data_IF_318679795195
#
_entry.id   IF_318679795195
#
_cell.length_a   1.000
_cell.length_b   1.000
_cell.length_c   1.000
_cell.angle_alpha   90.00
_cell.angle_beta   90.00
_cell.angle_gamma   90.00
#
_symmetry.space_group_name_H-M   'P 1'
#
loop_
_entity.id
_entity.type
_entity.pdbx_description
1 polymer ?
#
# COMPACT_ATOMS: atom_id res chain seq x y z
N UNK A 1 -16.06 7.46 51.44
CA UNK A 1 -17.59 6.69 50.65
C UNK A 1 -18.12 7.15 49.66
N UNK A 2 -17.87 8.18 49.38
CA UNK A 2 -18.56 9.30 47.93
C UNK A 2 -17.52 9.20 47.02
N UNK A 3 -16.54 9.14 46.96
CA UNK A 3 -15.48 9.20 46.02
C UNK A 3 -15.07 7.85 45.16
N UNK A 4 -16.16 6.67 45.75
CA UNK A 4 -15.91 5.41 44.87
C UNK A 4 -17.60 5.48 44.42
N UNK A 5 -18.81 6.10 44.65
CA UNK A 5 -19.57 6.18 43.67
C UNK A 5 -19.44 7.09 42.12
N UNK A 6 -18.92 8.16 42.41
CA UNK A 6 -18.26 8.34 41.05
C UNK A 6 -17.46 7.50 40.01
N UNK A 7 -16.56 6.86 40.53
CA UNK A 7 -15.82 6.15 39.80
C UNK A 7 -16.69 5.06 38.96
N UNK A 8 -17.56 4.29 39.55
CA UNK A 8 -18.71 3.19 39.31
C UNK A 8 -19.66 3.78 38.19
N UNK A 9 -19.90 5.18 38.54
CA UNK A 9 -20.89 5.79 37.42
C UNK A 9 -19.97 6.30 35.90
N UNK A 10 -18.58 6.60 36.36
CA UNK A 10 -17.81 6.92 35.00
C UNK A 10 -17.43 5.92 34.22
N UNK A 11 -17.46 4.62 35.06
CA UNK A 11 -16.84 3.52 34.19
C UNK A 11 -18.22 2.25 33.44
N UNK A 12 -18.95 2.85 34.03
CA UNK A 12 -20.70 2.28 33.09
C UNK A 12 -20.94 3.25 32.05
N UNK A 13 -20.51 4.16 32.20
CA UNK A 13 -21.16 4.66 31.03
C UNK A 13 -19.87 4.34 29.46
N UNK A 14 -18.75 4.35 29.41
CA UNK A 14 -17.69 4.01 28.57
C UNK A 14 -18.06 2.77 28.06
N UNK A 15 -18.83 1.89 29.03
CA UNK A 15 -18.77 0.04 28.16
C UNK A 15 -20.31 0.41 27.22
N UNK A 16 -21.32 1.39 27.75
CA UNK A 16 -22.58 1.81 27.16
C UNK A 16 -22.19 2.45 25.92
N UNK A 17 -20.97 3.27 25.81
CA UNK A 17 -20.87 3.65 24.53
C UNK A 17 -20.41 2.97 23.53
N UNK A 18 -19.41 2.06 23.81
CA UNK A 18 -18.70 0.96 23.07
C UNK A 18 -19.83 0.27 22.67
N UNK A 19 -21.11 -0.03 23.23
CA UNK A 19 -22.25 -1.29 22.41
C UNK A 19 -23.00 -0.36 21.36
N UNK A 20 -23.04 1.24 21.88
CA UNK A 20 -23.69 1.41 20.58
C UNK A 20 -23.25 2.28 19.37
N UNK A 21 -22.27 2.53 19.24
CA UNK A 21 -21.08 2.34 18.22
C UNK A 21 -19.73 1.94 18.23
N UNK A 22 -19.52 0.37 17.81
CA UNK A 22 -18.44 -0.10 18.35
C UNK A 22 -17.40 0.50 17.49
N UNK A 23 -17.57 0.90 16.22
CA UNK A 23 -16.54 1.73 14.99
C UNK A 23 -16.02 2.60 15.73
N UNK A 24 -16.65 3.48 16.20
CA UNK A 24 -16.60 5.20 16.88
C UNK A 24 -15.63 4.63 17.79
N UNK A 25 -15.77 3.85 18.65
CA UNK A 25 -15.67 3.63 20.07
C UNK A 25 -14.01 3.04 19.86
N UNK A 26 -13.62 1.67 18.71
CA UNK A 26 -12.63 1.38 18.30
C UNK A 26 -11.40 2.88 17.82
N UNK A 27 -11.93 3.81 16.92
CA UNK A 27 -11.09 4.78 16.42
C UNK A 27 -11.17 5.80 17.58
N UNK A 28 -11.81 6.14 18.49
CA UNK A 28 -11.56 6.95 19.73
C UNK A 28 -10.36 6.21 20.88
N UNK A 29 -10.34 4.70 20.36
CA UNK A 29 -8.92 4.21 21.33
C UNK A 29 -8.06 4.08 20.41
N UNK A 30 -7.91 4.39 19.48
CA UNK A 30 -6.70 4.39 18.56
C UNK A 30 -6.11 5.69 18.24
N UNK A 31 -7.14 6.85 18.64
CA UNK A 31 -6.69 8.02 18.57
C UNK A 31 -5.23 8.23 19.53
N UNK A 32 -4.89 7.51 20.47
CA UNK A 32 -3.51 7.38 20.81
C UNK A 32 -2.92 6.14 20.80
N UNK A 33 -3.00 5.35 20.71
CA UNK A 33 -2.59 4.50 20.25
C UNK A 33 -1.44 4.13 19.16
N UNK A 34 -0.10 2.99 19.55
CA UNK A 34 0.85 3.62 18.66
C UNK A 34 0.68 2.35 17.60
N UNK A 35 1.32 2.87 16.57
CA UNK A 35 1.27 2.00 15.13
C UNK A 35 1.25 0.41 15.17
N UNK A 36 2.19 0.14 16.04
CA UNK A 36 2.48 -1.43 16.59
C UNK A 36 0.62 -2.37 17.00
N UNK A 37 0.54 -1.14 17.76
CA UNK A 37 -1.07 -1.74 18.64
C UNK A 37 -2.00 -1.75 17.41
N UNK A 38 -2.66 -0.58 16.43
CA UNK A 38 -3.19 -0.33 15.72
C UNK A 38 -3.06 -1.30 14.55
N UNK A 39 -1.91 -1.62 13.95
CA UNK A 39 -1.36 -2.73 13.17
C UNK A 39 -2.64 -3.93 13.95
N UNK A 40 -1.63 -4.22 14.94
CA UNK A 40 -2.21 -6.26 15.72
C UNK A 40 -3.64 -5.96 15.63
N UNK A 41 -4.55 -4.93 15.78
CA UNK A 41 -5.69 -5.05 15.87
C UNK A 41 -6.59 -5.08 14.49
N UNK A 42 -7.39 -6.18 13.97
CA UNK A 42 -7.92 -6.11 13.14
C UNK A 42 -9.59 -4.55 13.72
N UNK A 43 -9.86 -4.00 12.42
CA UNK A 43 -10.99 -3.71 11.99
C UNK A 43 -12.28 -4.18 12.67
N UNK A 44 -12.92 -3.43 13.46
CA UNK A 44 -14.15 -4.22 14.20
C UNK A 44 -15.05 -4.66 13.16
N UNK A 45 -16.00 -5.78 13.14
CA UNK A 45 -16.89 -6.36 12.41
C UNK A 45 -18.35 -6.95 12.65
N UNK A 46 -19.23 -5.83 12.47
CA UNK A 46 -19.55 -5.48 10.87
C UNK A 46 -18.96 -3.93 10.96
N UNK A 47 -17.88 -3.37 9.42
CA UNK A 47 -17.85 -1.99 9.79
C UNK A 47 -18.26 -1.98 8.18
N UNK A 48 -19.70 -0.98 8.37
CA UNK A 48 -20.49 -0.87 7.12
C UNK A 48 -19.92 0.83 6.50
N UNK A 49 -20.24 0.66 5.57
CA UNK A 49 -19.40 2.03 4.69
C UNK A 49 -20.41 3.25 4.92
N UNK A 50 -21.57 3.27 5.56
CA UNK A 50 -22.22 4.09 6.15
C UNK A 50 -22.09 4.53 7.40
N UNK A 51 -21.05 4.26 8.17
CA UNK A 51 -20.64 4.42 9.38
C UNK A 51 -19.42 5.24 9.28
N UNK A 52 -19.32 6.57 9.57
CA UNK A 52 -18.28 7.57 9.00
C UNK A 52 -17.13 6.81 9.50
N UNK A 53 -16.74 6.00 10.77
CA UNK A 53 -15.53 5.88 11.30
C UNK A 53 -15.09 4.81 10.77
N UNK A 54 -15.65 3.83 9.89
CA UNK A 54 -14.99 2.67 8.84
C UNK A 54 -13.87 2.87 8.17
N UNK A 55 -14.21 3.93 6.90
CA UNK A 55 -13.44 4.39 5.93
C UNK A 55 -12.06 5.41 6.59
N UNK A 56 -12.06 5.73 7.62
CA UNK A 56 -10.77 5.74 8.65
C UNK A 56 -10.26 4.64 9.34
N UNK A 57 -10.93 4.03 10.01
CA UNK A 57 -10.17 2.95 10.98
C UNK A 57 -9.75 1.78 9.76
N UNK A 58 -9.93 1.74 8.73
CA UNK A 58 -9.34 0.94 7.48
C UNK A 58 -7.62 1.36 7.01
N UNK A 59 -8.56 2.88 6.66
CA UNK A 59 -6.89 3.43 6.32
C UNK A 59 -6.08 4.23 7.83
N UNK A 60 -6.39 4.02 8.70
CA UNK A 60 -5.34 4.01 9.63
C UNK A 60 -4.75 3.14 9.78
N UNK A 61 -5.54 1.79 10.13
CA UNK A 61 -4.88 0.27 9.94
C UNK A 61 -3.65 0.00 9.20
N UNK A 62 -4.49 0.41 7.35
CA UNK A 62 -3.02 0.48 6.47
C UNK A 62 -1.71 0.72 6.08
N UNK A 63 -1.98 2.50 7.35
CA UNK A 63 -0.91 3.61 7.06
C UNK A 63 -0.15 2.37 8.32
N UNK A 64 -0.81 2.22 9.65
CA UNK A 64 0.32 1.62 10.52
C UNK A 64 1.01 0.01 9.89
N UNK A 65 -0.22 -0.26 9.26
CA UNK A 65 0.85 -1.78 9.23
C UNK A 65 2.00 -1.57 7.62
N UNK A 66 1.72 -0.11 6.54
CA UNK A 66 2.69 0.17 5.96
C UNK A 66 3.61 0.66 6.12
N UNK A 67 3.70 1.52 7.56
CA UNK A 67 4.55 2.07 7.91
C UNK A 67 5.65 1.00 8.91
N UNK A 68 5.48 -0.14 9.29
CA UNK A 68 5.59 -1.33 10.40
C UNK A 68 6.24 -1.83 9.25
N UNK A 69 6.05 -2.26 8.04
CA UNK A 69 6.81 -2.91 6.95
C UNK A 69 8.04 -1.74 6.63
N UNK A 70 7.65 -1.23 6.18
CA UNK A 70 8.89 -0.14 5.61
C UNK A 70 9.94 0.40 6.57
N UNK A 71 9.84 0.33 8.02
CA UNK A 71 10.59 0.49 9.29
C UNK A 71 11.83 -0.63 9.21
N UNK A 72 11.27 -1.80 9.48
CA UNK A 72 12.17 -2.69 9.21
C UNK A 72 12.96 -3.12 7.31
N UNK A 73 13.03 -2.03 6.36
CA UNK A 73 13.97 -1.98 5.17
C UNK A 73 15.46 -1.98 5.64
N UNK A 74 16.08 -2.61 5.21
CA UNK A 74 17.87 -2.25 5.03
C UNK A 74 17.91 -0.82 4.38
N UNK A 75 18.98 -0.35 4.79
CA UNK A 75 19.27 0.64 4.54
C UNK A 75 19.64 1.18 2.94
N UNK A 76 18.50 2.26 2.44
CA UNK A 76 19.03 1.98 0.97
C UNK A 76 18.20 0.99 0.26
N UNK A 77 17.14 0.03 0.87
CA UNK A 77 16.33 -1.04 0.08
C UNK A 77 14.69 0.26 -0.08
N UNK A 78 14.39 0.00 -1.17
CA UNK A 78 12.81 0.37 -1.73
C UNK A 78 11.85 -0.64 -0.79
N UNK A 79 11.74 -1.67 -0.68
CA UNK A 79 11.11 -2.61 -0.06
C UNK A 79 11.76 -3.33 1.33
N UNK A 80 10.92 -3.68 2.13
CA UNK A 80 11.21 -4.70 3.53
C UNK A 80 11.27 -5.84 2.63
N UNK A 81 12.21 -6.92 3.49
CA UNK A 81 12.29 -7.92 3.27
C UNK A 81 10.83 -9.15 3.33
N UNK A 82 11.37 -10.22 3.35
CA UNK A 82 10.07 -11.45 3.00
C UNK A 82 9.42 -11.02 4.53
N UNK A 83 10.03 -11.31 5.59
CA UNK A 83 9.67 -11.45 6.87
C UNK A 83 8.13 -10.29 6.84
N UNK A 84 8.32 -9.59 6.21
CA UNK A 84 7.07 -8.17 6.15
C UNK A 84 5.86 -8.84 5.41
N UNK A 85 5.86 -9.61 4.62
CA UNK A 85 4.98 -10.15 3.48
C UNK A 85 3.41 -9.61 3.99
N UNK A 86 3.23 -10.83 5.51
CA UNK A 86 2.02 -10.37 6.43
C UNK A 86 1.37 -8.48 6.86
N UNK A 87 2.36 -7.46 6.97
CA UNK A 87 1.94 -6.15 7.33
C UNK A 87 2.50 -5.73 5.61
N UNK A 88 2.24 -5.77 4.59
CA UNK A 88 2.48 -5.62 3.62
C UNK A 88 0.92 -6.08 2.86
N UNK A 89 0.58 -7.39 3.03
CA UNK A 89 -1.00 -7.97 3.01
C UNK A 89 -1.79 -7.42 3.80
N UNK A 90 -1.56 -7.00 4.82
CA UNK A 90 -2.49 -6.03 5.75
C UNK A 90 -2.69 -4.43 5.16
N UNK A 91 -1.47 -4.09 4.39
CA UNK A 91 -1.73 -2.81 4.18
C UNK A 91 -2.90 -2.60 2.71
N UNK A 92 -2.43 -3.74 1.91
CA UNK A 92 -2.95 -3.44 0.79
C UNK A 92 -4.77 -4.09 0.96
N UNK A 93 -5.06 -5.00 1.95
CA UNK A 93 -6.34 -4.95 1.96
C UNK A 93 -6.85 -3.97 2.52
N UNK A 94 -6.20 -3.40 3.78
CA UNK A 94 -6.70 -1.86 4.75
C UNK A 94 -6.99 -0.68 3.49
N UNK A 95 -5.94 -0.74 2.63
CA UNK A 95 -5.94 0.71 2.00
C UNK A 95 -7.01 0.50 1.08
N UNK A 96 -7.41 -1.29 0.26
CA UNK A 96 -8.77 -1.26 -0.34
C UNK A 96 -9.69 -0.87 -0.03
N UNK A 97 -10.13 -1.67 1.54
CA UNK A 97 -11.19 -1.16 2.24
C UNK A 97 -11.62 0.38 2.17
N UNK A 98 -10.47 0.76 2.51
CA UNK A 98 -10.81 2.48 2.80
C UNK A 98 -11.39 2.67 1.91
N UNK A 99 -10.58 2.74 0.99
CA UNK A 99 -10.67 3.09 -1.05
C UNK A 99 -12.83 2.85 -1.11
N UNK A 100 -12.95 1.35 -0.57
CA UNK A 100 -14.37 1.42 -0.94
C UNK A 100 -15.18 2.08 -0.24
N UNK A 101 -14.56 1.72 1.00
CA UNK A 101 -15.33 2.94 1.93
C UNK A 101 -16.05 4.56 2.08
N UNK A 102 -15.09 4.46 0.58
CA UNK A 102 -15.41 6.15 0.43
C UNK A 102 -14.25 6.95 1.40
N UNK A 103 -13.14 6.76 1.49
CA UNK A 103 -12.59 7.25 2.83
C UNK A 103 -11.66 8.68 2.20
N UNK A 104 -11.50 9.92 2.71
CA UNK A 104 -11.34 10.90 1.99
C UNK A 104 -9.52 10.83 1.78
N UNK A 105 -9.47 11.39 1.19
CA UNK A 105 -7.81 11.48 0.56
C UNK A 105 -7.58 10.38 -0.68
N UNK A 106 -8.53 10.02 -1.25
CA UNK A 106 -8.06 9.15 -2.13
C UNK A 106 -6.81 8.93 -2.88
N UNK A 107 -6.61 10.45 -3.36
CA UNK A 107 -5.75 9.83 -3.75
C UNK A 107 -4.15 9.39 -3.04
N UNK A 108 -4.30 9.67 -1.91
CA UNK A 108 -2.86 9.40 -1.02
C UNK A 108 -2.95 8.04 -0.48
N UNK A 109 -4.11 7.50 -0.54
CA UNK A 109 -4.13 6.21 -0.39
C UNK A 109 -4.39 5.12 -1.27
N UNK A 110 -4.31 6.02 -2.36
CA UNK A 110 -3.53 5.15 -3.82
C UNK A 110 -2.37 5.31 -4.01
N UNK A 111 -1.56 5.80 -3.61
CA UNK A 111 -0.11 5.68 -3.46
C UNK A 111 0.53 5.18 -2.25
N UNK A 112 -0.72 5.08 -1.18
CA UNK A 112 0.07 3.69 -0.27
C UNK A 112 -0.46 2.34 -0.63
N UNK A 113 -1.70 1.92 -1.34
CA UNK A 113 -2.35 0.78 -1.54
C UNK A 113 -0.97 0.23 -3.25
N UNK A 114 -0.79 1.32 -4.16
CA UNK A 114 0.41 1.11 -4.99
C UNK A 114 1.89 0.55 -4.37
N UNK A 115 2.39 1.55 -3.27
CA UNK A 115 3.32 1.01 -2.32
C UNK A 115 3.27 -0.30 -1.70
N UNK A 116 2.58 -0.52 -1.28
CA UNK A 116 2.03 -1.76 -0.68
C UNK A 116 2.28 -3.05 -1.73
N UNK A 117 1.46 -3.19 -2.60
CA UNK A 117 1.00 -3.59 -3.92
C UNK A 117 2.48 -3.97 -4.38
N UNK A 118 3.04 -3.02 -4.80
CA UNK A 118 4.62 -3.20 -5.60
C UNK A 118 5.62 -3.58 -4.29
N UNK A 119 5.62 -3.45 -3.53
CA UNK A 119 6.76 -4.19 -2.34
C UNK A 119 6.44 -5.21 -1.55
N UNK A 120 5.05 -5.57 -2.09
CA UNK A 120 4.53 -7.08 -2.25
C UNK A 120 5.01 -8.17 -3.36
N UNK A 121 4.82 -7.46 -4.53
CA UNK A 121 5.14 -8.37 -5.27
C UNK A 121 6.88 -8.86 -5.82
N UNK A 122 7.61 -7.17 -5.13
CA UNK A 122 9.42 -7.86 -4.71
C UNK A 122 9.49 -9.12 -4.33
N UNK A 123 8.53 -9.63 -3.47
CA UNK A 123 8.31 -10.68 -2.80
C UNK A 123 8.02 -12.09 -3.52
N UNK A 124 7.20 -11.45 -4.26
CA UNK A 124 6.18 -13.14 -4.85
C UNK A 124 7.13 -13.29 -6.29
N UNK A 125 7.08 -14.85 -6.48
CA UNK A 125 7.11 -14.90 -8.02
C UNK A 125 6.97 -14.60 -9.09
N UNK A 126 7.62 -14.57 -9.99
CA UNK A 126 7.68 -13.32 -11.29
C UNK A 126 5.68 -13.64 -11.75
N UNK A 127 5.20 -14.30 -12.06
CA UNK A 127 3.65 -14.38 -12.71
C UNK A 127 3.00 -14.06 -11.45
N UNK A 128 3.07 -14.04 -10.06
CA UNK A 128 2.34 -13.50 -8.93
C UNK A 128 2.52 -12.02 -9.14
N UNK A 129 4.30 -11.77 -9.30
CA UNK A 129 4.59 -10.25 -9.19
C UNK A 129 3.81 -9.79 -10.15
N UNK A 130 3.95 -10.39 -11.48
CA UNK A 130 3.26 -9.44 -12.64
C UNK A 130 1.59 -9.12 -12.22
N UNK A 131 0.88 -9.85 -11.56
CA UNK A 131 -0.54 -9.42 -11.29
C UNK A 131 -0.76 -8.31 -10.05
N UNK A 132 -0.49 -8.56 -9.46
CA UNK A 132 0.22 -7.12 -8.49
C UNK A 132 0.58 -6.01 -8.83
N UNK A 133 1.68 -6.11 -9.51
CA UNK A 133 2.49 -5.00 -9.98
C UNK A 133 1.14 -4.18 -10.96
N UNK A 134 0.34 -4.98 -11.87
CA UNK A 134 -0.93 -4.68 -12.59
C UNK A 134 -1.55 -3.88 -12.14
N UNK A 135 -1.91 -4.63 -10.59
CA UNK A 135 -2.94 -3.67 -9.28
C UNK A 135 -2.20 -2.22 -9.13
N UNK A 136 -0.82 -2.41 -9.02
CA UNK A 136 -0.30 -1.49 -8.48
C UNK A 136 -0.54 -0.41 -9.49
N UNK A 137 -0.41 -0.44 -10.73
CA UNK A 137 -0.27 0.45 -11.84
C UNK A 137 -1.86 1.01 -11.61
N UNK A 138 -2.73 -0.13 -11.54
CA UNK A 138 -4.14 0.81 -11.90
C UNK A 138 -4.36 1.54 -10.29
N UNK A 139 -4.02 1.26 -9.09
CA UNK A 139 -3.73 2.21 -8.22
C UNK A 139 -3.14 3.11 -8.51
N UNK A 140 -1.96 3.42 -8.81
CA UNK A 140 -0.50 4.55 -9.13
C UNK A 140 -1.38 5.51 -10.20
N UNK A 141 -2.24 5.38 -11.21
CA UNK A 141 -3.10 5.99 -12.18
C UNK A 141 -3.71 7.05 -11.57
N UNK A 142 -4.12 6.38 -9.83
CA UNK A 142 -5.22 7.54 -9.11
C UNK A 142 -3.92 8.25 -7.95
N UNK A 143 -2.91 7.87 -7.90
CA UNK A 143 -1.73 8.90 -6.98
C UNK A 143 -1.80 10.14 -7.41
N UNK A 144 -1.03 11.08 -6.26
CA UNK A 144 -0.86 12.00 -6.88
C UNK A 144 0.60 12.40 -7.73
N UNK A 145 0.62 13.00 -8.25
CA UNK A 145 1.70 13.46 -8.89
C UNK A 145 3.22 13.92 -7.72
N UNK A 146 4.63 13.16 -8.09
CA UNK A 146 5.13 12.23 -9.12
C UNK A 146 4.86 11.01 -8.75
N UNK A 147 3.67 11.05 -7.83
CA UNK A 147 4.14 9.32 -7.18
C UNK A 147 3.51 8.71 -8.37
N UNK A 148 2.72 8.73 -9.30
CA UNK A 148 2.03 8.00 -10.03
C UNK A 148 2.81 7.69 -11.37
N UNK A 149 4.23 8.63 -11.31
CA UNK A 149 4.51 8.16 -12.59
C UNK A 149 5.63 7.17 -11.91
N UNK A 150 6.55 7.35 -10.78
CA UNK A 150 7.12 6.86 -9.91
C UNK A 150 6.62 5.14 -9.28
N UNK A 151 5.71 5.02 -9.24
CA UNK A 151 5.05 3.84 -9.08
C UNK A 151 4.46 3.27 -10.10
N UNK A 152 4.39 3.76 -11.49
CA UNK A 152 3.90 3.14 -12.63
C UNK A 152 5.31 2.48 -13.18
N UNK A 153 6.55 3.19 -13.03
CA UNK A 153 7.38 3.16 -13.95
C UNK A 153 8.09 1.33 -13.23
N UNK A 154 7.82 1.81 -11.79
CA UNK A 154 8.35 0.24 -11.21
C UNK A 154 7.87 -1.05 -11.42
N UNK A 155 6.33 -0.91 -10.93
CA UNK A 155 5.40 -1.44 -11.84
C UNK A 155 5.55 -2.02 -13.13
N UNK A 156 5.82 -1.29 -14.00
CA UNK A 156 6.37 -1.78 -15.55
C UNK A 156 7.45 -2.46 -15.45
N UNK A 157 8.18 -2.26 -14.92
CA UNK A 157 9.74 -2.77 -14.50
C UNK A 157 9.58 -4.32 -13.84
N UNK A 158 8.52 -4.72 -12.69
CA UNK A 158 8.08 -5.83 -12.54
C UNK A 158 7.35 -6.70 -13.68
N UNK A 159 6.95 -6.20 -14.08
CA UNK A 159 6.11 -6.90 -15.56
C UNK A 159 7.25 -7.05 -16.56
N UNK A 160 8.35 -6.42 -16.54
CA UNK A 160 9.22 -6.66 -17.48
C UNK A 160 10.20 -7.80 -17.07
N UNK A 161 10.11 -8.24 -15.90
CA UNK A 161 10.83 -9.50 -15.40
C UNK A 161 10.92 -10.66 -16.39
N UNK A 162 11.88 -12.09 -16.36
CA UNK A 162 11.85 -12.90 -16.68
C UNK A 162 10.79 -14.01 -16.42
N UNK A 163 9.76 -14.25 -16.65
CA UNK A 163 8.69 -15.41 -16.35
C UNK A 163 7.37 -14.40 -16.08
N UNK A 164 7.49 -13.21 -16.30
CA UNK A 164 6.32 -12.50 -15.93
C UNK A 164 4.94 -12.06 -17.21
N UNK A 165 5.57 -12.94 -18.06
CA UNK A 165 4.72 -12.80 -19.35
C UNK A 165 5.65 -13.34 -20.60
N UNK A 166 5.07 -12.85 -21.88
CA UNK A 166 5.87 -13.28 -23.63
C UNK A 166 6.58 -12.19 -23.19
N UNK A 167 7.47 -12.12 -24.29
CA UNK A 167 9.23 -11.69 -24.42
C UNK A 167 8.21 -10.39 -25.24
N UNK A 168 7.25 -10.22 -26.43
CA UNK A 168 6.88 -8.97 -26.64
C UNK A 168 6.43 -8.35 -25.77
N UNK A 169 5.37 -8.47 -24.41
CA UNK A 169 4.93 -7.98 -23.30
C UNK A 169 5.46 -7.38 -22.65
N UNK A 170 6.97 -8.33 -22.09
CA UNK A 170 8.06 -7.59 -21.41
C UNK A 170 8.75 -6.70 -21.94
N UNK A 171 8.85 -6.68 -22.94
CA UNK A 171 9.43 -4.93 -24.17
C UNK A 171 9.00 -4.28 -24.27
N UNK A 172 7.27 -4.32 -24.15
CA UNK A 172 6.61 -3.19 -23.89
C UNK A 172 6.55 -2.50 -22.67
N UNK A 173 6.45 -3.49 -21.64
CA UNK A 173 6.51 -3.16 -20.02
C UNK A 173 7.87 -2.10 -19.92
N UNK A 174 9.00 -2.93 -20.41
CA UNK A 174 10.48 -1.98 -19.72
C UNK A 174 10.63 -0.45 -21.05
N UNK A 175 10.05 -0.46 -21.98
CA UNK A 175 9.89 0.69 -22.74
C UNK A 175 8.62 1.80 -22.16
N UNK A 176 7.44 1.47 -21.32
CA UNK A 176 6.84 2.20 -20.50
C UNK A 176 7.47 2.22 -19.38
N UNK A 177 8.53 1.88 -18.94
CA UNK A 177 8.90 2.11 -17.46
C UNK A 177 9.91 3.25 -17.89
N UNK A 178 10.63 3.33 -19.18
CA UNK A 178 11.33 3.94 -19.47
C UNK A 178 10.55 5.72 -19.48
N UNK A 179 9.41 5.66 -20.35
CA UNK A 179 8.41 6.62 -20.14
C UNK A 179 8.22 6.92 -19.07
N UNK A 180 7.43 6.41 -18.30
CA UNK A 180 7.16 6.95 -16.51
C UNK A 180 8.73 6.95 -16.07
N UNK A 181 9.52 6.53 -15.80
CA UNK A 181 10.68 7.07 -15.46
C UNK A 181 11.33 9.01 -15.63
N UNK A 182 11.40 9.10 -17.20
CA UNK A 182 11.14 10.33 -17.53
C UNK A 182 10.23 11.24 -16.70
N UNK A 183 9.10 10.88 -16.42
CA UNK A 183 8.14 11.81 -16.02
C UNK A 183 8.24 11.87 -14.32
N UNK A 184 8.57 10.60 -14.03
CA UNK A 184 8.90 10.56 -12.33
C UNK A 184 10.16 11.61 -11.74
N UNK A 185 10.64 12.49 -13.35
CA UNK A 185 12.01 13.34 -12.31
C UNK A 185 12.90 13.06 -12.21
N UNK A 186 14.12 13.71 -11.54
CA UNK A 186 15.56 13.38 -10.74
C UNK A 186 14.83 13.68 -9.14
N UNK A 187 15.19 12.19 -8.20
CA UNK A 187 16.50 11.78 -8.20
C UNK A 187 16.18 10.19 -8.46
N UNK A 188 14.70 9.36 -8.72
CA UNK A 188 14.51 8.16 -8.91
C UNK A 188 14.74 7.99 -10.52
N UNK A 189 14.21 8.93 -11.78
CA UNK A 189 14.40 8.99 -12.59
C UNK A 189 15.74 7.84 -13.19
N UNK A 190 17.27 8.25 -12.74
CA UNK A 190 18.49 7.66 -13.33
C UNK A 190 18.62 6.57 -13.03
N UNK A 191 18.04 5.49 -11.69
CA UNK A 191 18.07 4.58 -11.28
C UNK A 191 16.55 3.63 -12.09
N UNK A 192 15.94 4.44 -12.28
CA UNK A 192 14.32 3.28 -13.50
C UNK A 192 14.96 3.38 -14.40
N UNK A 193 15.89 4.49 -15.52
CA UNK A 193 15.98 4.12 -16.25
C UNK A 193 17.38 3.52 -16.69
N UNK A 194 18.16 3.25 -15.82
CA UNK A 194 19.35 2.22 -15.72
C UNK A 194 18.78 0.32 -15.94
N UNK A 195 17.38 0.42 -14.65
CA UNK A 195 16.97 -0.36 -14.47
C UNK A 195 15.88 -1.24 -15.90
N UNK A 196 15.59 0.05 -16.43
CA UNK A 196 14.68 -0.29 -17.81
C UNK A 196 15.30 -0.88 -18.71
N UNK A 197 16.26 0.19 -19.11
CA UNK A 197 17.69 -0.16 -20.21
C UNK A 197 17.85 -1.38 -20.24
N UNK A 198 18.87 -1.74 -18.74
CA UNK A 198 18.88 -3.25 -18.40
C UNK A 198 17.95 -4.16 -18.56
N UNK A 199 16.51 -4.38 -18.77
CA UNK A 199 15.87 -4.99 -19.27
C UNK A 199 15.97 -5.53 -20.61
N UNK A 200 15.50 -4.46 -21.05
CA UNK A 200 15.45 -4.13 -22.54
C UNK A 200 16.49 -4.76 -23.44
N UNK A 201 18.23 -4.79 -23.10
CA UNK A 201 18.73 -5.21 -23.75
C UNK A 201 19.09 -7.02 -23.16
N UNK A 202 17.93 -7.40 -22.34
CA UNK A 202 17.96 -8.89 -22.12
C UNK A 202 16.98 -9.83 -22.22
N UNK A 203 15.75 -8.96 -22.94
CA UNK A 203 15.27 -9.87 -23.36
C UNK A 203 14.90 -9.64 -25.38
N UNK A 204 14.95 -11.16 -25.49
CA UNK A 204 15.23 -11.58 -26.85
C UNK A 204 14.41 -10.20 -28.23
N UNK A 205 14.33 -10.27 -28.83
CA UNK A 205 14.31 -9.30 -29.83
C UNK A 205 13.82 -7.98 -29.67
N UNK A 206 14.18 -7.15 -28.19
CA UNK A 206 13.83 -5.87 -27.73
C UNK A 206 14.22 -5.26 -28.00
N UNK A 207 15.29 -5.43 -29.00
CA UNK A 207 16.76 -4.26 -29.30
C UNK A 207 15.74 -3.16 -29.89
N UNK A 208 15.74 -1.88 -30.09
CA UNK A 208 15.10 -0.71 -30.77
C UNK A 208 15.75 -1.51 -32.49
N UNK A 209 14.87 -1.03 -33.74
CA UNK A 209 15.32 -1.03 -35.31
C UNK A 209 16.09 0.24 -35.10
N UNK A 210 17.48 0.08 -35.20
CA UNK A 210 18.49 1.14 -35.83
C UNK A 210 18.24 1.61 -36.87
#
# INVERSE_FOLDING_TARGET
MRLLFLASLLAGCTLAADLADPPLAQLARWRDADRATIAAQPVVTPCPADNPACPRLHALRAEACLSLALEARAPGAACPGPAQAPQLDCAAEGYGAALAAGAEGAAVLQAGLAQALLCRAELDPPAIAATRAARAAAAARQAPSPRDALYGAWAALIAARPGAGSDPARCRAAREAMTLAHRAGPPMQDRLLADAAMQLHQIPGCEEPR
#
